data_IF_499127387271
#
_entry.id   IF_499127387271
#
_cell.length_a   1.000
_cell.length_b   1.000
_cell.length_c   1.000
_cell.angle_alpha   90.00
_cell.angle_beta   90.00
_cell.angle_gamma   90.00
#
_symmetry.space_group_name_H-M   'P 1'
#
loop_
_entity.id
_entity.type
_entity.pdbx_description
1 polymer ?
#
# COMPACT_ATOMS: atom_id res chain seq x y z
N UNK A 1 -16.85 -63.89 5.12
CA UNK A 1 -17.86 -63.24 4.64
C UNK A 1 -17.64 -62.14 5.34
N UNK A 2 -17.45 -60.76 5.05
CA UNK A 2 -16.85 -59.74 4.91
C UNK A 2 -17.35 -58.87 4.66
N UNK A 3 -18.36 -58.13 5.18
CA UNK A 3 -18.84 -57.04 4.46
C UNK A 3 -17.90 -55.41 5.22
N UNK A 4 -17.02 -55.18 4.31
CA UNK A 4 -16.34 -53.31 4.69
C UNK A 4 -17.92 -52.69 4.36
N UNK A 5 -17.49 -51.99 5.43
CA UNK A 5 -18.97 -50.51 5.47
C UNK A 5 -17.82 -49.85 5.00
N UNK A 6 -18.47 -49.43 3.59
CA UNK A 6 -17.64 -47.79 2.89
C UNK A 6 -18.59 -46.71 3.71
N UNK A 7 -17.16 -46.13 4.27
CA UNK A 7 -18.14 -44.80 5.17
C UNK A 7 -17.91 -43.72 3.69
N UNK A 8 -19.15 -42.76 3.44
CA UNK A 8 -19.32 -42.25 2.25
C UNK A 8 -18.65 -41.06 3.17
N UNK A 9 -17.48 -40.52 2.27
CA UNK A 9 -16.97 -39.18 2.53
C UNK A 9 -17.53 -37.89 2.25
N UNK A 10 -18.46 -37.48 3.26
CA UNK A 10 -19.17 -36.57 2.64
C UNK A 10 -18.23 -35.69 2.62
N UNK A 11 -18.20 -35.13 1.02
CA UNK A 11 -17.66 -33.66 0.96
C UNK A 11 -17.80 -32.16 2.03
N UNK A 12 -16.55 -31.43 2.15
CA UNK A 12 -16.85 -30.89 2.97
C UNK A 12 -17.97 -29.73 2.14
N UNK A 13 -19.35 -29.45 2.83
CA UNK A 13 -20.23 -28.22 1.98
C UNK A 13 -19.51 -27.19 2.51
N UNK A 14 -19.16 -26.23 1.07
CA UNK A 14 -18.14 -25.07 1.10
C UNK A 14 -19.68 -24.26 1.65
N UNK A 15 -19.23 -23.28 2.50
CA UNK A 15 -20.78 -22.74 3.31
C UNK A 15 -20.33 -21.07 2.76
N UNK A 16 -21.52 -20.76 1.36
CA UNK A 16 -21.49 -19.31 0.70
C UNK A 16 -21.20 -18.32 2.42
N UNK A 17 -19.87 -17.36 2.26
CA UNK A 17 -19.45 -16.78 3.42
C UNK A 17 -19.87 -15.13 2.64
N UNK A 18 -20.74 -14.14 2.69
CA UNK A 18 -20.91 -12.87 1.99
C UNK A 18 -20.42 -11.97 3.21
N UNK A 19 -19.92 -10.88 2.50
CA UNK A 19 -19.28 -9.87 3.57
C UNK A 19 -19.87 -8.55 3.04
N UNK A 20 -20.82 -7.78 3.93
CA UNK A 20 -21.31 -6.10 3.19
C UNK A 20 -20.39 -5.62 4.86
N UNK A 21 -19.62 -4.84 4.10
CA UNK A 21 -19.24 -4.82 3.03
C UNK A 21 -18.30 -5.82 2.31
N UNK A 22 -17.87 -6.38 0.55
CA UNK A 22 -16.83 -6.62 0.36
C UNK A 22 -15.43 -6.95 1.65
N UNK A 23 -15.47 -8.34 1.43
CA UNK A 23 -14.03 -8.45 2.57
C UNK A 23 -12.59 -7.87 2.60
N UNK A 24 -12.88 -7.56 1.07
CA UNK A 24 -10.97 -6.93 0.26
C UNK A 24 -11.35 -5.30 1.14
N UNK A 25 -12.43 -4.79 1.10
CA UNK A 25 -12.74 -3.42 1.47
C UNK A 25 -12.65 -3.09 2.62
N UNK A 26 -12.99 -4.09 3.79
CA UNK A 26 -13.14 -4.64 4.95
C UNK A 26 -11.33 -4.45 5.30
N UNK A 27 -10.76 -4.86 4.21
CA UNK A 27 -9.30 -5.16 4.79
C UNK A 27 -8.74 -3.71 4.46
N UNK A 28 -9.21 -3.01 3.77
CA UNK A 28 -7.99 -1.98 3.22
C UNK A 28 -8.45 -1.01 3.91
N UNK A 29 -10.05 -0.77 4.53
CA UNK A 29 -10.37 0.39 5.64
C UNK A 29 -9.89 0.03 7.25
N UNK A 30 -9.68 -0.96 7.08
CA UNK A 30 -8.64 -1.47 8.20
C UNK A 30 -7.12 -1.16 8.37
N UNK A 31 -6.29 -1.57 7.06
CA UNK A 31 -4.95 -1.09 7.35
C UNK A 31 -4.87 0.73 7.10
N UNK A 32 -6.04 1.17 6.09
CA UNK A 32 -5.72 2.54 6.35
C UNK A 32 -6.05 3.21 7.88
N UNK A 33 -7.25 2.74 8.51
CA UNK A 33 -6.96 3.28 9.98
C UNK A 33 -5.61 2.49 10.49
N UNK A 34 -5.03 1.63 10.56
CA UNK A 34 -3.74 1.64 11.39
C UNK A 34 -2.85 2.50 10.93
N UNK A 35 -2.84 2.66 9.37
CA UNK A 35 -1.88 4.02 9.01
C UNK A 35 -1.94 5.09 9.37
N UNK A 36 -3.01 5.93 9.87
CA UNK A 36 -4.04 6.93 10.09
C UNK A 36 -3.12 6.93 12.15
N UNK A 37 -3.40 5.62 12.44
CA UNK A 37 -3.54 5.68 14.50
C UNK A 37 -1.52 6.01 14.42
N UNK A 38 -1.10 5.45 13.25
CA UNK A 38 0.37 5.04 13.69
C UNK A 38 1.42 6.13 13.06
N UNK A 39 0.35 7.15 11.96
CA UNK A 39 0.99 8.42 11.33
C UNK A 39 2.24 7.58 10.27
N UNK A 40 1.99 6.75 9.70
CA UNK A 40 2.99 6.41 9.13
C UNK A 40 3.34 6.99 7.43
N UNK A 41 4.69 6.93 7.26
CA UNK A 41 4.67 8.66 6.33
C UNK A 41 5.53 7.00 5.50
N UNK A 42 6.04 6.17 5.36
CA UNK A 42 6.82 5.36 4.55
C UNK A 42 6.21 3.55 4.54
N UNK A 43 5.58 3.19 4.15
CA UNK A 43 4.63 1.88 3.35
C UNK A 43 5.10 1.00 2.56
N UNK A 44 5.32 -0.18 2.53
CA UNK A 44 5.68 -1.20 2.10
C UNK A 44 4.23 -2.13 1.92
N UNK A 45 3.44 -1.98 0.54
CA UNK A 45 2.47 -2.99 0.20
C UNK A 45 3.32 -4.54 -0.17
N UNK A 46 2.91 -5.36 0.00
CA UNK A 46 3.17 -6.56 -0.15
C UNK A 46 2.00 -7.52 -0.57
N UNK A 47 2.43 -8.46 -1.72
CA UNK A 47 1.10 -8.76 -2.54
C UNK A 47 0.41 -7.60 -3.11
N UNK A 48 1.24 -6.31 -4.00
CA UNK A 48 0.01 -5.33 -4.17
C UNK A 48 -0.88 -5.65 -5.18
N UNK A 49 -0.96 -6.84 -5.68
CA UNK A 49 -2.01 -6.99 -7.02
C UNK A 49 -1.54 -5.30 -8.00
N UNK A 50 -3.25 -4.84 -8.45
CA UNK A 50 -3.36 -4.03 -9.16
C UNK A 50 -3.06 -2.81 -8.60
N UNK A 51 -2.48 -2.32 -7.33
CA UNK A 51 -1.91 -1.14 -6.80
C UNK A 51 -3.45 -0.86 -6.13
N UNK A 52 -4.62 -1.42 -5.95
CA UNK A 52 -6.10 -1.12 -5.23
C UNK A 52 -6.02 -0.33 -3.68
N UNK A 53 -4.53 -0.62 -3.10
CA UNK A 53 -4.26 -0.01 -2.25
C UNK A 53 -3.22 1.22 -2.31
N UNK A 54 -2.28 0.94 -3.28
CA UNK A 54 -1.54 2.03 -3.59
C UNK A 54 -2.20 3.11 -4.15
N UNK A 55 -3.05 3.23 -4.80
CA UNK A 55 -3.35 4.48 -5.84
C UNK A 55 -4.49 5.05 -5.02
N UNK A 56 -4.82 4.18 -3.68
CA UNK A 56 -5.83 5.27 -2.33
C UNK A 56 -4.67 5.98 -1.42
N UNK A 57 -3.47 5.40 -1.38
CA UNK A 57 -2.63 5.98 -0.56
C UNK A 57 -1.50 7.56 -1.39
N UNK A 58 -1.92 6.59 -2.95
CA UNK A 58 -1.86 8.56 -3.58
C UNK A 58 -2.23 9.12 -3.62
N UNK A 59 -3.28 9.32 -3.18
CA UNK A 59 -4.20 10.75 -3.45
C UNK A 59 -3.74 11.39 -2.17
N UNK A 60 -3.75 12.78 -2.93
CA UNK A 60 -3.21 14.19 -1.03
C UNK A 60 -4.47 13.60 -0.16
N UNK A 61 -4.07 13.72 1.32
CA UNK A 61 -4.22 13.99 2.45
C UNK A 61 -5.09 15.30 2.35
N UNK A 62 -6.79 14.78 2.48
CA UNK A 62 -7.79 16.28 2.10
C UNK A 62 -7.46 17.22 2.93
N UNK A 63 -6.79 17.00 4.66
CA UNK A 63 -6.62 17.95 5.21
C UNK A 63 -5.31 18.28 5.29
N UNK A 64 -4.50 18.19 4.59
CA UNK A 64 -3.02 19.17 4.37
C UNK A 64 -3.88 20.27 3.76
N UNK A 65 -3.38 21.37 3.94
CA UNK A 65 -3.55 22.93 3.76
C UNK A 65 -3.01 22.69 1.97
N UNK A 66 -3.79 23.78 1.70
CA UNK A 66 -3.25 23.73 0.09
C UNK A 66 -1.63 24.68 0.39
N UNK A 67 -0.58 24.37 -0.70
CA UNK A 67 0.72 24.70 -0.50
C UNK A 67 0.80 26.54 0.10
N UNK A 68 1.50 26.77 0.87
CA UNK A 68 1.52 27.66 1.64
C UNK A 68 1.91 28.99 0.45
N UNK A 69 1.24 29.63 0.13
CA UNK A 69 1.48 31.03 -0.65
C UNK A 69 2.81 31.67 0.36
N UNK A 70 3.35 32.51 -0.72
CA UNK A 70 4.66 33.41 0.17
C UNK A 70 3.75 34.44 0.58
N UNK A 71 2.56 34.84 0.84
CA UNK A 71 1.85 35.28 2.27
C UNK A 71 1.30 34.93 3.28
N UNK A 72 1.14 33.44 3.55
CA UNK A 72 0.77 32.75 4.74
C UNK A 72 2.16 31.58 4.71
N UNK A 73 3.56 32.30 5.25
CA UNK A 73 4.43 31.63 5.67
C UNK A 73 4.48 30.30 7.20
N UNK A 74 2.85 30.79 7.82
CA UNK A 74 3.01 29.96 8.92
C UNK A 74 1.60 29.06 8.85
N UNK A 75 0.82 28.38 7.87
CA UNK A 75 0.25 27.57 7.76
C UNK A 75 0.36 25.95 8.67
N UNK A 76 0.45 25.92 10.24
CA UNK A 76 1.12 25.19 10.86
C UNK A 76 0.18 23.98 10.26
N UNK A 77 1.01 22.86 9.72
CA UNK A 77 0.50 21.84 9.46
C UNK A 77 -0.41 21.03 11.00
N UNK A 78 -1.32 21.38 11.54
CA UNK A 78 -1.82 20.81 12.07
C UNK A 78 -2.13 19.42 12.38
N UNK A 79 -1.19 18.47 13.26
CA UNK A 79 -0.60 17.49 12.94
C UNK A 79 -2.46 16.64 12.49
N UNK A 80 -2.69 16.48 11.26
CA UNK A 80 -4.04 15.99 10.83
C UNK A 80 -4.08 14.66 10.87
N UNK A 81 -5.11 14.37 11.10
CA UNK A 81 -5.88 12.71 11.24
C UNK A 81 -5.39 12.15 10.07
N UNK A 82 -5.57 12.34 9.06
CA UNK A 82 -5.70 11.70 7.56
C UNK A 82 -4.07 11.45 7.61
N UNK A 83 -3.69 10.22 6.44
CA UNK A 83 -2.80 9.13 6.18
C UNK A 83 -1.54 10.33 5.06
N UNK A 84 -0.28 10.83 5.63
CA UNK A 84 0.39 11.39 5.04
C UNK A 84 1.98 10.75 4.41
N UNK A 85 1.49 10.16 2.95
CA UNK A 85 2.40 9.17 2.46
C UNK A 85 3.22 10.42 1.96
N UNK A 86 4.88 9.80 2.13
CA UNK A 86 5.79 10.55 1.45
C UNK A 86 6.57 9.58 0.89
N UNK A 87 6.71 7.83 0.86
CA UNK A 87 7.28 6.80 0.15
C UNK A 87 6.21 5.99 0.43
N UNK A 88 6.51 5.42 -0.85
CA UNK A 88 5.29 4.25 -1.10
C UNK A 88 6.05 3.16 -2.07
N UNK A 89 6.00 1.84 -1.75
CA UNK A 89 6.39 0.59 -2.29
C UNK A 89 5.50 -0.42 -2.55
N UNK A 90 5.14 -0.63 -3.65
CA UNK A 90 4.72 -2.03 -4.36
C UNK A 90 5.60 -3.00 -4.45
N UNK A 91 5.28 -4.23 -3.70
CA UNK A 91 6.05 -5.56 -4.81
C UNK A 91 5.15 -6.31 -4.75
N UNK A 92 5.12 -7.26 -5.78
CA UNK A 92 4.18 -8.27 -6.50
C UNK A 92 4.88 -9.15 -7.69
N UNK A 93 4.09 -10.77 -7.41
CA UNK A 93 5.03 -11.31 -8.53
C UNK A 93 4.75 -11.70 -10.10
N UNK A 94 3.33 -10.75 -9.90
CA UNK A 94 2.40 -10.89 -11.26
C UNK A 94 2.80 -9.56 -11.76
N UNK A 95 3.18 -10.04 -13.26
CA UNK A 95 4.00 -8.55 -14.55
C UNK A 95 2.50 -8.08 -14.96
N UNK A 96 1.85 -9.12 -14.68
CA UNK A 96 0.08 -8.63 -15.60
C UNK A 96 -0.50 -7.39 -14.42
N UNK A 97 -0.18 -7.59 -13.29
CA UNK A 97 -1.00 -6.73 -11.93
C UNK A 97 -0.16 -5.48 -12.18
N UNK A 98 0.93 -5.37 -11.82
CA UNK A 98 2.54 -4.46 -11.68
C UNK A 98 1.80 -3.50 -13.04
N UNK A 99 1.28 -3.71 -14.06
CA UNK A 99 1.31 -2.84 -15.13
C UNK A 99 0.27 -2.06 -14.76
N UNK A 100 -0.99 -2.85 -13.93
CA UNK A 100 -1.71 -1.90 -13.76
C UNK A 100 -1.59 -1.23 -12.80
N UNK A 101 -0.95 -1.54 -11.34
CA UNK A 101 -0.28 -0.77 -10.45
C UNK A 101 0.53 0.67 -11.23
N UNK A 102 1.11 0.66 -12.24
CA UNK A 102 1.90 1.44 -12.56
C UNK A 102 0.69 2.58 -13.09
N UNK A 103 0.03 2.17 -13.76
CA UNK A 103 -0.63 3.04 -14.09
C UNK A 103 -1.84 3.97 -13.53
N UNK A 104 -1.73 3.06 -12.27
CA UNK A 104 -2.71 3.54 -11.48
C UNK A 104 -2.28 4.18 -10.55
N UNK A 105 -0.51 4.32 -10.11
CA UNK A 105 -0.13 4.97 -9.27
C UNK A 105 0.55 6.33 -9.70
N UNK A 106 0.35 6.10 -10.77
CA UNK A 106 1.05 7.59 -11.67
C UNK A 106 0.39 8.78 -11.95
N UNK A 107 1.38 9.72 -11.48
CA UNK A 107 0.63 11.30 -11.53
C UNK A 107 -0.57 11.54 -12.85
N UNK A 108 -1.03 12.36 -12.92
CA UNK A 108 -2.18 12.49 -13.69
C UNK A 108 -1.24 13.70 -14.35
N UNK A 109 -1.17 13.08 -15.90
CA UNK A 109 -0.62 14.27 -16.95
C UNK A 109 -1.60 15.44 -16.82
N UNK A 110 -0.83 16.45 -17.08
CA UNK A 110 -1.80 17.94 -17.31
C UNK A 110 -2.36 17.94 -18.61
N UNK A 111 -1.83 17.53 -19.41
CA UNK A 111 -3.06 17.40 -20.34
C UNK A 111 -4.47 16.40 -20.39
N UNK A 112 -4.23 15.51 -19.49
CA UNK A 112 -5.61 14.65 -19.35
C UNK A 112 -6.32 15.30 -18.13
N UNK A 113 -6.18 16.22 -17.57
CA UNK A 113 -6.94 16.95 -16.77
C UNK A 113 -7.72 18.03 -16.96
N UNK A 114 -7.53 18.61 -18.21
CA UNK A 114 -7.95 19.63 -19.24
C UNK A 114 -9.69 19.08 -19.83
N UNK A 115 -9.42 17.91 -20.00
CA UNK A 115 -10.28 17.01 -20.41
C UNK A 115 -11.58 16.51 -19.34
N UNK A 116 -11.00 16.83 -17.66
CA UNK A 116 -12.08 16.34 -17.02
C UNK A 116 -13.00 17.42 -16.57
N UNK A 117 -13.94 16.98 -16.14
CA UNK A 117 -14.93 18.29 -15.19
C UNK A 117 -14.24 18.94 -14.42
N UNK A 118 -14.48 19.83 -13.63
CA UNK A 118 -13.78 20.41 -12.39
C UNK A 118 -13.59 19.36 -11.32
N UNK A 119 -15.12 18.59 -10.97
CA UNK A 119 -14.86 17.67 -10.04
C UNK A 119 -14.44 16.81 -9.54
N UNK A 120 -14.13 16.13 -10.87
CA UNK A 120 -13.33 14.53 -11.07
C UNK A 120 -12.22 15.12 -11.08
N UNK A 121 -11.64 16.40 -11.55
CA UNK A 121 -9.61 16.99 -11.50
C UNK A 121 -9.60 16.40 -10.06
N UNK A 122 -7.80 15.22 -10.05
CA UNK A 122 -7.82 15.03 -8.71
C UNK A 122 -7.22 16.76 -7.91
N UNK A 123 -6.83 16.58 -6.91
CA UNK A 123 -5.90 17.79 -6.46
C UNK A 123 -4.75 17.39 -6.62
N UNK A 124 -4.44 18.32 -7.31
CA UNK A 124 -2.81 18.39 -7.33
C UNK A 124 -2.62 18.25 -5.94
N UNK A 125 -1.10 17.13 -5.83
CA UNK A 125 -0.43 17.17 -4.38
C UNK A 125 0.38 17.66 -4.68
N UNK A 126 1.15 18.58 -3.63
CA UNK A 126 2.13 19.97 -3.26
C UNK A 126 3.18 19.27 -2.81
N UNK A 127 3.67 17.93 -1.92
CA UNK A 127 3.83 17.19 -1.15
C UNK A 127 4.41 16.05 -2.15
N UNK A 128 5.87 16.41 -2.33
CA UNK A 128 6.33 14.80 -2.61
C UNK A 128 5.83 13.55 -2.15
N UNK A 129 6.04 12.81 -3.36
CA UNK A 129 5.33 11.48 -3.12
C UNK A 129 6.42 10.94 -3.80
N UNK A 130 7.23 9.52 -3.88
CA UNK A 130 7.90 8.69 -4.28
C UNK A 130 7.63 7.28 -4.38
N UNK A 131 7.09 6.71 -5.32
CA UNK A 131 6.19 5.55 -5.23
C UNK A 131 7.35 4.40 -6.30
N UNK A 132 7.32 3.20 -5.91
CA UNK A 132 8.69 2.55 -6.55
C UNK A 132 7.88 0.97 -6.43
N UNK A 133 7.58 0.34 -7.45
CA UNK A 133 6.60 -0.38 -7.67
C UNK A 133 7.76 -1.67 -8.23
N UNK A 134 8.25 -3.54 -7.64
CA UNK A 134 9.00 -3.94 -7.85
C UNK A 134 8.41 -5.46 -8.18
N UNK A 135 9.08 -6.11 -9.61
CA UNK A 135 8.85 -7.23 -9.67
C UNK A 135 9.71 -8.81 -8.76
N UNK A 136 9.26 -9.30 -8.18
CA UNK A 136 9.75 -10.19 -7.28
C UNK A 136 8.65 -11.05 -6.24
N UNK A 137 9.39 -12.26 -5.63
CA UNK A 137 9.26 -12.73 -4.51
C UNK A 137 10.05 -12.23 -3.06
N UNK A 138 9.71 -11.75 -2.17
CA UNK A 138 10.23 -12.20 -0.75
C UNK A 138 11.88 -12.89 -0.44
N UNK A 139 11.70 -13.79 -1.28
CA UNK A 139 13.05 -14.43 -1.43
C UNK A 139 13.65 -14.14 -2.80
N UNK A 140 13.27 -13.38 -3.52
CA UNK A 140 14.63 -12.71 -4.69
C UNK A 140 15.25 -11.80 -4.28
N UNK A 141 16.82 -11.98 -3.89
CA UNK A 141 17.80 -11.18 -4.03
C UNK A 141 17.51 -10.48 -5.13
N UNK A 142 17.53 -9.59 -5.45
CA UNK A 142 18.02 -8.72 -6.98
C UNK A 142 19.52 -9.23 -7.07
N UNK A 143 19.42 -9.87 -7.90
CA UNK A 143 21.14 -10.44 -8.09
C UNK A 143 22.10 -9.66 -8.53
N UNK A 144 22.98 -9.49 -7.62
CA UNK A 144 24.58 -9.19 -8.33
C UNK A 144 24.89 -9.15 -9.68
N UNK A 145 24.51 -7.73 -10.51
CA UNK A 145 24.80 -7.78 -11.77
C UNK A 145 26.38 -6.51 -11.41
N UNK A 146 27.48 -7.43 -10.81
CA UNK A 146 29.06 -7.25 -11.16
C UNK A 146 29.35 -5.96 -10.59
N UNK A 147 28.56 -4.44 -10.48
CA UNK A 147 29.61 -2.70 -10.83
C UNK A 147 28.92 -1.96 -9.53
N UNK A 148 27.92 -2.86 -8.38
CA UNK A 148 26.89 -1.83 -8.11
C UNK A 148 26.47 -2.69 -6.52
N UNK A 149 27.35 -2.79 -5.78
CA UNK A 149 26.26 -3.22 -4.37
C UNK A 149 24.89 -2.02 -4.12
N UNK A 150 23.90 -2.57 -4.59
CA UNK A 150 22.67 -1.71 -4.42
C UNK A 150 22.14 -2.69 -3.79
N UNK A 151 22.19 -2.18 -2.33
CA UNK A 151 21.24 -2.87 -1.02
C UNK A 151 19.92 -2.97 -1.25
N UNK A 152 19.49 -4.71 -1.03
CA UNK A 152 18.46 -4.72 -0.63
C UNK A 152 17.50 -3.51 0.42
N UNK A 153 15.80 -3.53 0.28
CA UNK A 153 15.27 -2.97 1.26
C UNK A 153 15.63 -2.86 2.43
N UNK A 154 16.40 -1.61 2.65
CA UNK A 154 16.78 -0.86 3.88
C UNK A 154 18.17 -2.26 4.38
N UNK A 155 19.28 -1.52 4.59
CA UNK A 155 20.54 -1.86 5.21
C UNK A 155 20.13 -2.30 6.94
N UNK A 156 18.68 -1.56 7.13
CA UNK A 156 18.45 -2.05 8.34
C UNK A 156 16.43 -2.27 8.20
N UNK A 157 16.00 -3.40 8.43
CA UNK A 157 14.51 -3.89 8.49
C UNK A 157 13.79 -3.01 9.53
N UNK A 158 13.95 -1.49 9.78
CA UNK A 158 13.88 -0.57 10.70
C UNK A 158 13.79 0.84 10.08
N UNK A 159 13.42 0.85 8.68
CA UNK A 159 13.60 2.43 7.94
C UNK A 159 11.77 2.81 7.48
N UNK A 160 11.20 1.63 7.54
CA UNK A 160 10.10 1.92 7.22
C UNK A 160 8.81 2.04 8.21
N UNK A 161 7.77 2.31 8.22
CA UNK A 161 6.79 2.85 9.18
C UNK A 161 5.86 1.55 9.24
N UNK A 162 5.84 1.04 8.19
CA UNK A 162 4.48 -0.17 8.51
C UNK A 162 4.85 -0.89 6.83
N UNK A 163 4.89 -2.18 7.06
CA UNK A 163 4.26 -3.47 6.26
C UNK A 163 3.21 -3.92 6.08
N UNK A 164 2.55 -3.79 4.99
CA UNK A 164 1.19 -4.34 5.12
C UNK A 164 0.88 -5.45 3.72
N UNK A 165 0.18 -6.05 4.29
CA UNK A 165 -0.46 -6.94 3.22
C UNK A 165 -1.61 -6.94 2.84
N UNK A 166 -2.79 -7.06 1.84
CA UNK A 166 -4.17 -7.01 1.75
C UNK A 166 -4.77 -8.55 1.40
N UNK A 167 -3.75 -9.63 0.80
CA UNK A 167 -4.15 -10.71 0.53
C UNK A 167 -3.36 -12.01 1.66
N UNK A 168 -2.38 -11.65 1.99
CA UNK A 168 -1.62 -12.63 2.91
C UNK A 168 -2.40 -13.01 4.10
N UNK A 169 -3.09 -13.78 4.72
CA UNK A 169 -3.38 -13.67 6.26
C UNK A 169 -1.64 -14.23 6.96
N UNK A 170 -0.91 -13.45 7.14
CA UNK A 170 0.22 -13.92 7.69
C UNK A 170 0.39 -12.71 9.02
N UNK A 171 -0.87 -12.27 9.56
CA UNK A 171 -1.02 -11.30 10.74
C UNK A 171 0.36 -11.02 11.49
N UNK A 172 1.35 -10.69 10.96
CA UNK A 172 2.55 -10.43 12.49
C UNK A 172 3.02 -8.78 11.66
N UNK A 173 2.05 -7.89 12.94
CA UNK A 173 2.54 -6.78 12.98
C UNK A 173 4.12 -7.13 13.51
N UNK A 174 4.89 -6.56 12.50
CA UNK A 174 6.03 -6.26 13.45
C UNK A 174 6.32 -4.77 13.30
N UNK A 175 5.62 -4.36 14.88
CA UNK A 175 5.61 -2.99 15.36
C UNK A 175 7.12 -2.91 15.68
N UNK A 176 8.04 -2.58 14.56
CA UNK A 176 9.30 -2.04 15.14
C UNK A 176 9.49 -1.20 15.95
N UNK A 177 10.12 -1.45 17.73
CA UNK A 177 10.22 -0.52 18.35
C UNK A 177 10.97 0.99 17.72
N UNK A 178 10.31 2.21 17.96
CA UNK A 178 11.44 3.20 17.65
C UNK A 178 12.53 3.55 18.17
N UNK A 179 13.52 3.54 17.60
CA UNK A 179 14.85 4.01 17.30
C UNK A 179 15.37 5.30 18.37
N UNK A 180 14.83 5.32 19.52
CA UNK A 180 15.84 6.50 20.22
C UNK A 180 16.93 6.42 20.39
N UNK A 181 17.63 7.33 19.21
CA UNK A 181 18.95 7.35 19.85
C UNK A 181 19.43 8.45 21.02
N UNK A 182 20.41 7.94 21.29
CA UNK A 182 21.03 8.37 22.85
C UNK A 182 21.85 9.70 22.48
#
# INVERSE_FOLDING_TARGET
MDQILAAEESQPKVANVTFNPALWLQRRTWVLNQLREHRATSVIDLGCGEGSLLSVLCQPASTIPPKPDDTTPNAEIEPTLDIHISHLVGLDVDDQSLKIAVEETAPVLEDRLNDLPLWERPRPRWLDLDVQIYRGGLEVLNGDDGENKKRWFGSKTGDWDAIVSTEVCVWRFLLLPSCTTS
#
